data_IF_446867455528
#
_entry.id   IF_446867455528
#
_cell.length_a   1.000
_cell.length_b   1.000
_cell.length_c   1.000
_cell.angle_alpha   90.00
_cell.angle_beta   90.00
_cell.angle_gamma   90.00
#
_symmetry.space_group_name_H-M   'P 1'
#
loop_
_entity.id
_entity.type
_entity.pdbx_description
1 polymer ?
#
# COMPACT_ATOMS: atom_id res chain seq x y z
N UNK A 1 -6.15 18.87 -2.35
CA UNK A 1 -6.44 19.19 -4.11
C UNK A 1 -7.34 18.16 -4.12
N UNK A 2 -8.56 19.27 -4.80
CA UNK A 2 -9.82 17.96 -5.39
C UNK A 2 -9.13 17.00 -6.66
N UNK A 3 -10.25 16.05 -6.77
CA UNK A 3 -10.12 14.99 -7.65
C UNK A 3 -10.68 15.37 -9.04
N UNK A 4 -11.55 15.81 -9.06
CA UNK A 4 -12.12 16.57 -9.81
C UNK A 4 -11.73 17.19 -11.40
N UNK A 5 -10.46 18.05 -11.09
CA UNK A 5 -9.28 18.34 -11.93
C UNK A 5 -8.90 17.34 -12.89
N UNK A 6 -8.93 15.90 -12.65
CA UNK A 6 -8.39 14.73 -13.78
C UNK A 6 -9.15 14.36 -14.82
N UNK A 7 -11.20 15.18 -15.13
CA UNK A 7 -11.95 14.77 -15.93
C UNK A 7 -12.37 13.43 -16.33
N UNK A 8 -12.47 12.69 -14.94
CA UNK A 8 -12.46 11.40 -15.05
C UNK A 8 -13.87 10.67 -15.70
N UNK A 9 -14.14 10.26 -16.61
CA UNK A 9 -15.56 8.82 -16.83
C UNK A 9 -16.56 9.67 -15.61
N UNK A 10 -17.72 9.74 -16.17
CA UNK A 10 -18.85 9.93 -15.35
C UNK A 10 -19.12 8.59 -14.23
N UNK A 11 -18.84 7.49 -14.41
CA UNK A 11 -18.59 6.50 -13.94
C UNK A 11 -17.83 6.47 -12.76
N UNK A 12 -16.32 6.55 -13.08
CA UNK A 12 -15.50 6.58 -12.30
C UNK A 12 -15.95 8.08 -11.03
N UNK A 13 -16.08 9.39 -11.67
CA UNK A 13 -16.23 10.16 -10.68
C UNK A 13 -17.22 10.31 -10.00
N UNK A 14 -18.95 9.26 -10.05
CA UNK A 14 -19.36 9.22 -9.04
C UNK A 14 -19.41 8.04 -8.07
N UNK A 15 -18.10 6.89 -8.25
CA UNK A 15 -17.73 6.22 -7.70
C UNK A 15 -16.36 7.57 -6.60
N UNK A 16 -16.02 8.36 -6.83
CA UNK A 16 -15.06 8.63 -5.81
C UNK A 16 -16.06 9.96 -5.12
N UNK A 17 -17.30 10.43 -5.73
CA UNK A 17 -18.23 11.39 -5.24
C UNK A 17 -18.56 10.63 -3.96
N UNK A 18 -18.94 9.07 -3.69
CA UNK A 18 -19.85 8.26 -3.08
C UNK A 18 -19.03 8.08 -1.78
N UNK A 19 -17.38 8.28 -2.03
CA UNK A 19 -16.31 7.58 -1.01
C UNK A 19 -16.24 8.57 0.11
N UNK A 20 -16.64 7.91 1.27
CA UNK A 20 -15.79 8.76 2.17
C UNK A 20 -15.27 9.41 2.70
N UNK A 21 -14.00 9.59 1.85
CA UNK A 21 -12.80 10.09 1.71
C UNK A 21 -12.19 10.32 0.22
N UNK A 22 -11.44 10.79 -0.60
CA UNK A 22 -10.52 10.94 -1.44
C UNK A 22 -8.88 11.61 -1.11
N UNK A 23 -8.05 11.10 -0.59
CA UNK A 23 -6.47 11.44 -0.98
C UNK A 23 -5.89 11.42 -2.30
N UNK A 24 -5.37 12.61 -2.96
CA UNK A 24 -4.70 12.76 -3.95
C UNK A 24 -3.77 12.94 -3.65
N UNK A 25 -2.44 12.13 -3.65
CA UNK A 25 -0.86 12.49 -3.43
C UNK A 25 -0.24 13.12 -5.30
N UNK A 26 0.20 14.55 -5.08
CA UNK A 26 0.88 14.99 -6.15
C UNK A 26 2.25 15.08 -6.04
N UNK A 27 2.85 14.19 -5.33
CA UNK A 27 4.45 14.02 -4.87
C UNK A 27 4.53 12.62 -4.43
N UNK A 28 6.35 12.44 -4.93
CA UNK A 28 6.78 10.94 -3.96
C UNK A 28 6.70 11.43 -2.68
N UNK A 29 7.07 12.46 -1.90
CA UNK A 29 7.13 12.71 -0.78
C UNK A 29 5.85 12.37 -0.04
N UNK A 30 5.00 12.98 -0.48
CA UNK A 30 3.46 12.82 0.24
C UNK A 30 2.89 11.60 0.17
N UNK A 31 3.00 10.95 -0.97
CA UNK A 31 2.80 8.95 -1.38
C UNK A 31 3.32 8.82 -0.25
N UNK A 32 5.21 8.35 -0.31
CA UNK A 32 5.40 7.66 1.24
C UNK A 32 5.00 8.18 2.54
N UNK A 33 4.56 9.61 2.64
CA UNK A 33 4.21 9.98 3.95
C UNK A 33 2.76 9.23 4.23
N UNK A 34 1.58 9.17 2.90
CA UNK A 34 0.60 8.49 3.47
C UNK A 34 0.85 7.12 3.70
N UNK A 35 1.93 6.06 2.87
CA UNK A 35 2.41 4.92 2.98
C UNK A 35 2.72 4.07 4.74
N UNK A 36 3.88 5.60 5.13
CA UNK A 36 4.36 5.01 6.47
C UNK A 36 3.55 5.67 7.96
N UNK A 37 2.07 6.18 7.69
CA UNK A 37 1.56 6.53 8.75
C UNK A 37 1.20 8.11 8.73
N UNK A 38 1.53 8.69 7.97
CA UNK A 38 1.77 9.99 7.90
C UNK A 38 3.25 10.46 8.14
N UNK A 39 3.14 12.14 8.80
CA UNK A 39 4.61 12.99 8.65
C UNK A 39 5.25 12.12 10.09
N UNK A 40 6.38 12.50 10.32
CA UNK A 40 6.90 12.29 11.44
C UNK A 40 7.21 10.62 11.79
N UNK A 41 6.05 9.68 11.03
CA UNK A 41 6.06 8.77 11.39
C UNK A 41 6.85 7.65 10.79
N UNK A 42 7.84 7.01 11.16
CA UNK A 42 8.56 6.04 10.15
C UNK A 42 8.41 4.59 10.34
N UNK A 43 6.72 4.14 10.49
CA UNK A 43 6.47 2.73 10.53
C UNK A 43 4.70 3.26 10.97
N UNK A 44 4.40 1.89 10.49
CA UNK A 44 2.79 1.40 9.84
C UNK A 44 2.55 0.58 10.34
N UNK A 45 1.41 -0.30 10.64
CA UNK A 45 1.17 -1.69 10.07
C UNK A 45 -0.18 -1.91 9.93
N UNK A 46 -0.19 -2.47 8.67
CA UNK A 46 -1.73 -2.62 8.06
C UNK A 46 -2.18 -4.01 9.09
N UNK A 47 -2.98 -3.48 9.58
CA UNK A 47 -3.65 -4.31 10.06
C UNK A 47 -5.67 -4.22 9.78
N UNK A 48 -6.14 -5.24 9.98
CA UNK A 48 -7.51 -5.61 9.80
C UNK A 48 -8.46 -6.24 10.77
N UNK A 49 -9.41 -6.21 11.51
CA UNK A 49 -10.14 -6.65 11.53
C UNK A 49 -10.85 -8.33 10.98
N UNK A 50 -10.84 -8.84 10.87
CA UNK A 50 -10.58 -10.60 10.88
C UNK A 50 -12.10 -11.41 11.84
N UNK A 51 -12.84 -11.80 10.86
CA UNK A 51 -14.59 -12.14 11.48
C UNK A 51 -13.56 -13.60 12.43
N UNK A 52 -13.81 -13.60 13.18
CA UNK A 52 -13.45 -14.86 14.41
C UNK A 52 -11.96 -14.87 14.79
N UNK A 53 -10.83 -14.03 14.09
CA UNK A 53 -9.76 -14.13 14.19
C UNK A 53 -8.82 -13.13 15.09
N UNK A 54 -9.84 -11.72 15.00
CA UNK A 54 -9.43 -10.48 15.97
C UNK A 54 -8.80 -9.65 14.94
N UNK A 55 -7.95 -8.56 15.14
CA UNK A 55 -6.61 -7.72 14.80
C UNK A 55 -5.79 -8.71 13.89
N UNK A 56 -5.39 -8.46 12.57
CA UNK A 56 -4.82 -9.43 11.77
C UNK A 56 -3.36 -8.34 11.36
N UNK A 57 -2.07 -8.17 11.40
CA UNK A 57 -1.21 -7.51 11.23
C UNK A 57 -0.54 -8.12 9.30
N UNK A 58 -1.23 -7.58 8.77
CA UNK A 58 -0.81 -8.03 7.19
C UNK A 58 0.72 -7.22 6.60
N UNK A 59 1.08 -6.44 7.09
CA UNK A 59 2.10 -5.74 6.33
C UNK A 59 2.23 -4.98 7.14
N UNK A 60 3.63 -4.60 7.65
CA UNK A 60 4.67 -3.63 8.54
C UNK A 60 5.25 -2.50 7.24
N UNK A 61 5.13 -1.70 7.07
CA UNK A 61 5.60 -0.56 6.20
C UNK A 61 6.41 0.06 7.03
N UNK A 62 7.84 0.37 6.81
CA UNK A 62 9.11 1.26 7.17
C UNK A 62 9.54 1.98 6.58
N UNK A 63 9.53 3.26 7.38
CA UNK A 63 10.80 4.21 6.38
C UNK A 63 11.96 3.88 6.54
N UNK A 64 12.96 3.59 5.55
CA UNK A 64 14.09 3.22 5.83
C UNK A 64 15.26 4.44 4.87
N UNK A 65 16.06 4.21 5.20
CA UNK A 65 17.25 5.33 4.84
C UNK A 65 17.41 5.21 3.18
N UNK A 66 16.98 4.77 2.60
CA UNK A 66 16.55 4.39 0.65
C UNK A 66 15.37 4.45 0.64
N UNK A 67 14.17 4.57 1.13
CA UNK A 67 13.18 4.82 0.37
C UNK A 67 11.85 3.83 1.57
N UNK A 68 11.19 2.90 1.05
CA UNK A 68 10.18 2.40 1.50
C UNK A 68 10.34 0.98 1.72
N UNK A 69 10.19 -0.20 3.03
CA UNK A 69 10.48 -1.52 2.94
C UNK A 69 8.89 -1.57 3.41
N UNK A 70 8.50 -2.73 2.99
CA UNK A 70 6.94 -3.39 3.10
C UNK A 70 7.61 -5.21 4.07
N UNK A 71 7.34 -5.51 4.63
CA UNK A 71 7.59 -7.10 5.30
C UNK A 71 6.27 -7.55 6.18
N UNK A 72 6.26 -8.51 4.91
CA UNK A 72 4.77 -9.33 5.23
C UNK A 72 5.27 -10.34 5.97
N UNK A 73 4.21 -10.69 7.40
CA UNK A 73 4.25 -11.87 8.24
C UNK A 73 4.32 -13.13 7.56
N UNK A 74 3.44 -13.27 7.05
CA UNK A 74 2.59 -14.51 6.09
C UNK A 74 3.98 -14.66 4.68
N UNK A 75 4.56 -15.68 4.98
CA UNK A 75 5.22 -16.34 4.25
C UNK A 75 4.39 -16.75 2.43
N UNK A 76 3.19 -16.86 2.25
CA UNK A 76 2.80 -16.82 0.71
C UNK A 76 2.43 -15.65 0.52
N UNK A 77 2.46 -14.44 1.25
CA UNK A 77 2.96 -13.14 0.59
C UNK A 77 4.19 -12.53 0.12
N UNK A 78 4.66 -13.30 0.08
CA UNK A 78 6.01 -13.45 -0.77
C UNK A 78 6.16 -13.48 -1.56
N UNK A 79 6.42 -12.59 -2.64
CA UNK A 79 6.76 -12.52 -4.22
C UNK A 79 7.71 -13.67 -4.21
N UNK A 80 7.53 -15.36 -4.45
CA UNK A 80 8.80 -15.73 -5.46
C UNK A 80 8.04 -16.17 -6.61
N UNK A 81 9.13 -15.95 -7.83
CA UNK A 81 9.12 -15.65 -9.02
C UNK A 81 9.17 -17.27 -8.94
N UNK A 82 8.07 -17.86 -9.98
CA UNK A 82 8.25 -19.53 -9.67
C UNK A 82 9.50 -19.95 -10.59
N UNK A 83 10.04 -18.74 -11.44
CA UNK A 83 10.51 -19.37 -12.62
C UNK A 83 12.49 -18.58 -12.05
N UNK A 84 12.66 -18.36 -10.85
CA UNK A 84 13.46 -17.77 -10.36
C UNK A 84 14.56 -18.39 -10.36
N UNK A 85 14.62 -19.85 -10.20
CA UNK A 85 15.68 -21.14 -10.23
C UNK A 85 15.72 -21.72 -11.45
N UNK A 86 16.51 -21.50 -12.18
CA UNK A 86 17.39 -22.22 -13.19
C UNK A 86 18.57 -23.23 -12.96
N UNK A 87 18.55 -24.21 -12.45
CA UNK A 87 19.49 -25.26 -12.75
C UNK A 87 20.17 -26.11 -13.65
N UNK A 88 21.13 -25.76 -14.42
CA UNK A 88 21.49 -26.57 -15.71
C UNK A 88 22.79 -27.33 -15.16
N UNK A 89 22.63 -28.62 -15.61
CA UNK A 89 24.01 -29.61 -15.47
C UNK A 89 23.82 -30.17 -17.11
N UNK A 90 23.75 -29.19 -18.03
CA UNK A 90 24.91 -29.26 -19.42
C UNK A 90 25.31 -28.36 -19.49
#
# INVERSE_FOLDING_TARGET
MSWEKYHLPQEAADILARSPQVIVANTVAELINLACGGLGSNHFEVAYEVPGNGEIVEAIVARVRNGVSVNYPEPYMRRRDPDCLVIADD
#
